data_IF_006264754186
#
_entry.id   IF_006264754186
#
_cell.length_a   1.000
_cell.length_b   1.000
_cell.length_c   1.000
_cell.angle_alpha   90.00
_cell.angle_beta   90.00
_cell.angle_gamma   90.00
#
_symmetry.space_group_name_H-M   'P 1'
#
loop_
_entity.id
_entity.type
_entity.pdbx_description
1 polymer ?
#
# COMPACT_ATOMS: atom_id res chain seq x y z
N UNK A 1 -13.44 3.02 15.07
CA UNK A 1 -14.29 3.14 13.97
C UNK A 1 -14.82 1.34 14.03
N UNK A 2 -15.99 1.69 14.51
CA UNK A 2 -16.89 -0.21 14.42
C UNK A 2 -16.74 -0.51 13.28
N UNK A 3 -16.23 -1.41 12.54
CA UNK A 3 -17.05 -1.60 11.73
C UNK A 3 -17.75 -3.24 11.30
N UNK A 4 -18.88 -3.38 10.77
CA UNK A 4 -19.88 -4.14 10.85
C UNK A 4 -20.18 -4.92 9.80
N UNK A 5 -20.05 -6.11 9.28
CA UNK A 5 -20.16 -6.74 8.14
C UNK A 5 -21.49 -7.46 8.20
N UNK A 6 -22.17 -7.65 7.33
CA UNK A 6 -23.61 -8.37 7.57
C UNK A 6 -23.44 -9.32 6.24
N UNK A 7 -24.00 -10.35 6.37
CA UNK A 7 -23.44 -11.70 5.03
C UNK A 7 -24.98 -12.02 4.45
N UNK A 8 -25.48 -11.73 3.59
CA UNK A 8 -26.77 -12.09 2.86
C UNK A 8 -26.59 -13.55 3.07
N UNK A 9 -27.80 -14.31 2.94
CA UNK A 9 -27.87 -15.33 3.19
C UNK A 9 -28.12 -15.94 1.78
N UNK A 10 -27.07 -16.71 0.51
CA UNK A 10 -27.50 -16.98 -0.57
C UNK A 10 -28.07 -18.85 -0.63
N UNK A 11 -28.76 -18.86 -1.37
CA UNK A 11 -29.44 -19.97 -1.95
C UNK A 11 -28.75 -21.30 -2.06
N UNK A 12 -29.38 -21.81 -1.00
CA UNK A 12 -28.19 -23.27 -0.76
C UNK A 12 -26.84 -23.44 0.19
N UNK A 13 -26.57 -22.04 0.57
CA UNK A 13 -25.07 -21.80 1.16
C UNK A 13 -26.03 -21.95 2.88
N UNK A 14 -25.03 -23.22 3.33
CA UNK A 14 -25.81 -23.03 5.18
C UNK A 14 -23.94 -22.61 5.92
N UNK A 15 -24.59 -21.51 6.80
CA UNK A 15 -23.36 -21.26 7.42
C UNK A 15 -23.63 -22.12 8.74
N UNK A 16 -22.26 -22.43 9.87
CA UNK A 16 -22.12 -23.24 10.68
C UNK A 16 -21.32 -22.85 11.62
N UNK A 17 -21.81 -22.56 12.89
CA UNK A 17 -20.72 -22.31 13.61
C UNK A 17 -19.55 -23.07 13.63
N UNK A 18 -17.86 -22.43 13.77
CA UNK A 18 -16.89 -22.48 13.61
C UNK A 18 -16.24 -22.71 12.23
N UNK A 19 -16.81 -21.72 11.55
CA UNK A 19 -16.49 -21.34 9.99
C UNK A 19 -15.43 -20.38 10.19
N UNK A 20 -14.51 -19.77 9.61
CA UNK A 20 -13.69 -19.45 9.56
C UNK A 20 -13.85 -18.05 8.07
N UNK A 21 -14.41 -16.33 8.65
CA UNK A 21 -14.30 -15.79 7.35
C UNK A 21 -12.61 -14.83 7.08
N UNK A 22 -12.52 -14.49 6.01
CA UNK A 22 -11.64 -13.31 6.15
C UNK A 22 -12.31 -12.02 5.13
N UNK A 23 -12.14 -10.65 6.00
CA UNK A 23 -13.18 -9.87 5.04
C UNK A 23 -11.86 -9.09 5.01
N UNK A 24 -11.38 -8.62 3.38
CA UNK A 24 -10.53 -7.72 3.13
C UNK A 24 -11.48 -5.98 2.72
N UNK A 25 -10.93 -5.63 3.32
CA UNK A 25 -11.70 -3.95 3.41
C UNK A 25 -10.31 -2.69 2.68
N UNK A 26 -11.02 -2.09 1.34
CA UNK A 26 -10.06 -1.87 0.79
C UNK A 26 -10.50 -0.19 1.12
N UNK A 27 -9.52 0.65 2.13
CA UNK A 27 -9.87 1.89 2.86
C UNK A 27 -10.04 2.93 1.18
N UNK A 28 -8.79 3.32 1.10
CA UNK A 28 -8.34 3.68 -0.24
C UNK A 28 -7.37 2.78 -1.07
N UNK A 29 -7.84 3.40 -2.73
CA UNK A 29 -6.97 2.86 -3.63
C UNK A 29 -6.78 4.10 -4.88
N UNK A 30 -6.11 3.63 -5.36
CA UNK A 30 -5.25 4.29 -6.25
C UNK A 30 -4.98 3.79 -7.95
N UNK A 31 -5.17 4.47 -9.08
CA UNK A 31 -4.53 3.34 -9.70
C UNK A 31 -4.15 4.39 -11.04
N UNK A 32 -3.04 3.39 -11.54
CA UNK A 32 -2.32 4.09 -12.69
C UNK A 32 -1.12 5.12 -12.43
N UNK A 33 -0.58 4.90 -11.05
CA UNK A 33 -0.30 5.99 -10.01
C UNK A 33 1.45 5.57 -10.41
N UNK A 34 2.72 6.15 -10.73
CA UNK A 34 3.90 5.60 -10.43
C UNK A 34 4.24 5.08 -9.18
N UNK A 35 4.70 4.19 -9.06
CA UNK A 35 4.95 3.19 -7.30
C UNK A 35 6.88 3.14 -7.44
N UNK A 36 7.20 3.35 -6.40
CA UNK A 36 8.43 2.72 -6.36
C UNK A 36 8.52 1.70 -4.83
N UNK A 37 9.52 0.86 -5.07
CA UNK A 37 9.86 0.29 -3.45
C UNK A 37 10.25 1.00 -2.30
N UNK A 38 9.38 0.70 -0.97
CA UNK A 38 9.25 1.49 -0.41
C UNK A 38 10.82 1.76 0.63
N UNK A 39 11.57 0.58 0.61
CA UNK A 39 12.80 0.54 0.22
C UNK A 39 14.23 1.24 0.06
N UNK A 40 13.52 2.12 -1.15
CA UNK A 40 14.80 2.76 -1.34
C UNK A 40 14.43 3.92 -1.01
N UNK A 41 13.36 4.67 -0.38
CA UNK A 41 13.13 6.18 -0.12
C UNK A 41 14.25 5.89 1.41
N UNK A 42 14.98 7.21 1.37
CA UNK A 42 15.60 7.68 2.41
C UNK A 42 14.56 9.24 3.08
N UNK A 43 13.87 9.50 4.56
CA UNK A 43 13.33 9.89 5.22
C UNK A 43 14.16 10.57 6.19
N UNK A 44 14.52 12.12 5.78
CA UNK A 44 15.20 12.77 6.70
C UNK A 44 14.51 14.10 6.98
N UNK A 45 14.01 14.48 8.30
CA UNK A 45 13.44 15.93 8.83
C UNK A 45 11.91 16.18 7.95
N UNK A 46 11.15 15.11 8.17
CA UNK A 46 10.23 15.31 7.18
C UNK A 46 10.40 15.70 5.74
N UNK A 47 11.21 15.25 5.16
CA UNK A 47 11.31 15.01 3.42
C UNK A 47 11.66 13.75 3.48
N UNK A 48 10.96 13.71 1.98
CA UNK A 48 11.28 11.74 1.25
C UNK A 48 12.53 12.38 0.40
N UNK A 49 13.61 11.23 -0.21
CA UNK A 49 14.36 11.71 -1.32
C UNK A 49 14.53 10.13 -1.40
N UNK A 50 15.16 10.23 -2.48
CA UNK A 50 15.70 8.71 -3.60
C UNK A 50 16.74 9.04 -4.32
N UNK A 51 17.92 7.92 -4.35
CA UNK A 51 19.02 7.69 -4.79
C UNK A 51 18.74 7.37 -6.17
N UNK A 52 19.19 8.15 -7.00
CA UNK A 52 19.41 8.01 -8.60
C UNK A 52 20.98 7.35 -8.79
N UNK A 53 21.13 6.39 -9.69
CA UNK A 53 22.53 6.05 -9.87
C UNK A 53 22.28 6.86 -11.23
N UNK A 54 23.78 7.56 -11.38
CA UNK A 54 24.20 8.27 -12.16
C UNK A 54 25.45 7.37 -13.03
N UNK A 55 25.84 7.84 -14.41
CA UNK A 55 27.42 7.53 -14.68
C UNK A 55 28.23 7.29 -13.89
N UNK A 56 29.16 6.73 -14.46
CA UNK A 56 30.80 6.52 -13.01
C UNK A 56 30.74 6.40 -11.53
N UNK A 57 29.69 5.42 -11.15
CA UNK A 57 29.29 5.28 -9.85
C UNK A 57 28.80 6.27 -9.26
N UNK A 58 28.24 7.45 -9.57
CA UNK A 58 27.89 8.13 -9.00
C UNK A 58 26.41 8.51 -8.34
N UNK A 59 26.23 9.19 -7.61
CA UNK A 59 24.64 9.06 -7.33
C UNK A 59 23.85 10.21 -6.87
N UNK A 60 22.41 10.57 -7.02
CA UNK A 60 21.98 11.84 -6.90
C UNK A 60 20.64 11.94 -5.99
N UNK A 61 20.98 12.80 -4.85
CA UNK A 61 19.90 12.34 -3.90
C UNK A 61 18.68 13.52 -4.87
N UNK A 62 17.01 12.73 -5.18
CA UNK A 62 16.28 13.87 -5.53
C UNK A 62 15.50 13.65 -4.98
N UNK A 63 14.70 15.07 -4.25
CA UNK A 63 13.76 15.02 -3.22
C UNK A 63 12.44 14.51 -3.93
N UNK A 64 11.16 13.74 -3.39
CA UNK A 64 10.08 13.21 -3.61
C UNK A 64 9.00 13.47 -2.95
N UNK A 65 7.86 13.56 -3.54
CA UNK A 65 6.44 13.66 -2.72
C UNK A 65 6.21 11.84 -2.88
N UNK A 66 5.44 11.75 -1.76
CA UNK A 66 5.17 10.36 -1.53
C UNK A 66 3.35 10.17 -0.63
N UNK A 67 2.74 9.27 -1.85
CA UNK A 67 1.25 8.85 -1.36
C UNK A 67 0.99 7.73 -0.96
N UNK A 68 0.17 6.67 -1.34
CA UNK A 68 -0.33 5.90 -0.78
C UNK A 68 0.90 5.13 -0.79
N UNK A 69 1.13 3.79 0.59
CA UNK A 69 2.04 2.62 0.53
C UNK A 69 1.00 1.26 0.96
N UNK A 70 1.67 0.13 0.31
CA UNK A 70 1.18 -1.10 0.56
C UNK A 70 2.09 -1.37 1.82
N UNK A 71 3.19 -1.29 1.90
CA UNK A 71 3.94 -1.32 2.86
C UNK A 71 5.19 -2.42 2.05
N UNK A 72 4.83 -1.96 0.86
CA UNK A 72 6.06 -3.20 -0.12
C UNK A 72 6.28 -1.66 -1.30
N UNK A 73 5.69 -1.12 -1.95
CA UNK A 73 5.92 -0.35 -2.88
C UNK A 73 4.89 1.37 -2.30
N UNK A 74 5.20 2.47 -2.63
CA UNK A 74 4.49 3.68 -2.80
C UNK A 74 4.53 4.51 -3.64
N UNK A 75 3.04 5.61 -3.34
CA UNK A 75 3.12 6.29 -4.50
C UNK A 75 4.33 7.19 -4.58
N UNK A 76 4.57 8.04 -5.79
CA UNK A 76 5.77 8.81 -5.90
C UNK A 76 5.39 9.61 -7.23
#
# INVERSE_FOLDING_TARGET
>A
FPVEITISPADGVLLRAGYSANANIIIEKRENVLTIPERVIYSRNDSSFVKLPLPDNKEEERAIVTGLSDAINIEV
#
